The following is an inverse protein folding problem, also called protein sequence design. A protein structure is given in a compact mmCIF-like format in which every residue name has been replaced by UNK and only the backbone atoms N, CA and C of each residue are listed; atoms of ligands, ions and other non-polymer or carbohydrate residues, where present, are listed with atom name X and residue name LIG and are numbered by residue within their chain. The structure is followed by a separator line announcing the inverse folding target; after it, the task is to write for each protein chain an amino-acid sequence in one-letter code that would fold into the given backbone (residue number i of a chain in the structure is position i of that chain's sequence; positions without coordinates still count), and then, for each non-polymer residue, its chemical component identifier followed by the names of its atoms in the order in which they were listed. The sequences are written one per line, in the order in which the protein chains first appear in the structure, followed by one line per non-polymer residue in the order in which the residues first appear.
data_IF_135317187834
#
_entry.id   IF_135317187834
#
_cell.length_a   1.000
_cell.length_b   1.000
_cell.length_c   1.000
_cell.angle_alpha   90.00
_cell.angle_beta   90.00
_cell.angle_gamma   90.00
#
_symmetry.space_group_name_H-M   'P 1'
#
loop_
_entity.id
_entity.type
_entity.pdbx_description
1 polymer ?
#
# COMPACT_ATOMS: atom_id res chain seq x y z
N UNK A 1 31.54 -31.79 13.34
CA UNK A 1 30.59 -31.73 12.60
C UNK A 1 29.61 -30.32 13.04
N UNK A 2 29.70 -29.85 11.72
CA UNK A 2 28.79 -28.13 11.68
C UNK A 2 27.12 -28.49 12.36
N UNK A 3 27.02 -27.74 13.37
CA UNK A 3 25.41 -27.79 13.61
C UNK A 3 24.64 -26.67 12.49
N UNK A 4 24.02 -27.41 11.62
CA UNK A 4 23.04 -26.92 10.48
C UNK A 4 21.84 -25.94 11.59
N UNK A 5 22.51 -24.62 11.11
CA UNK A 5 21.46 -23.71 10.97
C UNK A 5 19.48 -24.32 11.11
N UNK A 6 18.61 -25.05 11.95
CA UNK A 6 17.36 -25.17 11.72
C UNK A 6 16.86 -23.68 11.00
N UNK A 7 16.72 -23.45 9.81
CA UNK A 7 15.70 -22.65 9.09
C UNK A 7 14.57 -23.12 8.78
N UNK A 8 13.71 -23.06 9.72
CA UNK A 8 12.38 -23.57 9.13
C UNK A 8 11.36 -22.38 8.63
N UNK A 9 11.06 -23.09 7.76
CA UNK A 9 9.86 -21.78 6.65
C UNK A 9 8.95 -21.09 7.72
N UNK A 10 9.04 -19.73 7.63
CA UNK A 10 8.12 -18.78 8.05
C UNK A 10 7.31 -18.08 7.20
N UNK A 11 6.17 -18.95 6.58
CA UNK A 11 5.02 -17.87 5.60
C UNK A 11 4.61 -16.80 6.07
N UNK A 12 4.49 -15.91 5.10
CA UNK A 12 3.84 -14.67 5.42
C UNK A 12 2.27 -14.89 5.05
N UNK A 13 2.03 -14.28 6.65
CA UNK A 13 0.33 -14.65 6.72
C UNK A 13 -0.17 -13.28 7.52
N UNK A 14 -0.88 -12.59 6.43
CA UNK A 14 -1.39 -11.36 6.35
C UNK A 14 -2.95 -11.58 7.06
N UNK A 15 -3.38 -11.06 8.40
CA UNK A 15 -4.98 -11.66 8.59
C UNK A 15 -5.26 -10.50 7.65
N UNK A 16 -7.21 -10.63 7.83
CA UNK A 16 -8.64 -10.29 6.84
C UNK A 16 -8.52 -9.03 7.31
N UNK A 17 -8.45 -8.93 9.04
CA UNK A 17 -8.77 -7.78 9.73
C UNK A 17 -7.76 -6.88 9.26
N UNK A 18 -6.49 -7.07 8.79
CA UNK A 18 -5.34 -5.55 8.37
C UNK A 18 -5.62 -5.59 6.94
N UNK A 19 -6.11 -6.47 5.90
CA UNK A 19 -6.50 -6.35 4.57
C UNK A 19 -7.96 -5.37 5.00
N UNK A 20 -8.96 -5.53 5.84
CA UNK A 20 -10.01 -4.60 5.67
C UNK A 20 -9.85 -3.42 6.24
N UNK A 21 -8.86 -3.34 7.53
CA UNK A 21 -8.14 -2.03 7.81
C UNK A 21 -8.15 -1.14 6.53
N UNK A 22 -6.63 -1.74 6.46
CA UNK A 22 -6.06 -1.13 4.83
C UNK A 22 -7.29 -0.38 3.70
N UNK A 23 -8.19 -1.10 3.75
CA UNK A 23 -9.29 -0.93 2.50
C UNK A 23 -10.40 0.48 3.17
N UNK A 24 -10.73 0.23 4.47
CA UNK A 24 -11.35 1.50 5.27
C UNK A 24 -10.51 2.74 5.08
N UNK A 25 -9.08 2.44 5.24
CA UNK A 25 -8.23 3.71 5.33
C UNK A 25 -8.11 4.10 4.16
N UNK A 26 -8.01 3.42 3.22
CA UNK A 26 -7.70 3.95 1.33
C UNK A 26 -9.02 4.69 1.26
N UNK A 27 -10.45 4.31 1.49
CA UNK A 27 -11.63 4.46 1.13
C UNK A 27 -11.71 6.20 1.97
N UNK A 28 -10.91 6.47 3.47
CA UNK A 28 -11.44 7.43 3.97
C UNK A 28 -10.15 8.93 3.88
N UNK A 29 -9.12 8.38 2.55
CA UNK A 29 -8.26 8.95 2.66
C UNK A 29 -8.63 10.96 2.04
N UNK A 30 -8.19 11.50 2.56
CA UNK A 30 -8.91 12.71 2.21
C UNK A 30 -7.67 13.68 1.34
N UNK A 31 -7.97 14.51 0.33
CA UNK A 31 -6.84 14.93 -0.40
C UNK A 31 -6.51 16.37 -0.28
N UNK A 32 -5.44 16.67 -0.25
CA UNK A 32 -4.75 17.96 -0.08
C UNK A 32 -5.07 18.69 -1.37
N UNK A 33 -4.75 19.98 -1.29
CA UNK A 33 -4.72 20.47 -2.71
C UNK A 33 -3.63 20.49 -3.14
N UNK A 34 -3.11 20.53 -4.67
CA UNK A 34 -2.05 20.29 -5.59
C UNK A 34 -1.84 21.11 -6.58
N UNK A 35 -2.33 22.23 -6.11
CA UNK A 35 -2.17 23.56 -6.74
C UNK A 35 -0.96 23.93 -7.78
N UNK A 36 -0.58 24.41 -8.89
CA UNK A 36 0.45 24.68 -9.46
C UNK A 36 1.77 23.42 -9.47
N UNK A 37 1.52 22.23 -9.32
CA UNK A 37 1.80 20.93 -9.72
C UNK A 37 1.39 20.32 -10.09
N UNK A 38 1.47 20.47 -11.49
CA UNK A 38 1.12 19.54 -12.79
C UNK A 38 2.23 19.14 -12.88
N UNK A 39 3.74 19.67 -13.07
CA UNK A 39 5.05 19.24 -13.66
C UNK A 39 5.65 18.03 -12.80
N UNK A 40 4.88 17.92 -11.42
CA UNK A 40 5.33 17.49 -10.04
C UNK A 40 6.95 18.01 -9.32
N UNK A 41 6.90 19.60 -9.65
CA UNK A 41 7.98 19.80 -8.91
C UNK A 41 7.51 20.07 -7.31
N UNK A 42 6.91 20.17 -6.91
CA UNK A 42 6.46 20.02 -5.54
C UNK A 42 6.63 18.98 -4.97
N UNK A 43 6.46 17.44 -5.88
CA UNK A 43 6.34 16.27 -5.54
C UNK A 43 5.30 15.66 -6.35
N UNK A 44 4.90 14.26 -5.22
CA UNK A 44 3.96 13.29 -5.96
C UNK A 44 3.15 14.40 -6.55
N UNK A 45 2.52 13.90 -7.63
CA UNK A 45 0.59 14.49 -8.26
C UNK A 45 0.20 13.82 -7.39
N UNK A 46 -1.02 14.83 -6.76
CA UNK A 46 -2.39 14.09 -6.54
C UNK A 46 -3.19 13.47 -7.24
N UNK A 47 -3.23 13.62 -8.61
CA UNK A 47 -3.86 12.65 -9.39
C UNK A 47 -2.88 11.36 -9.77
N UNK A 48 -1.63 11.11 -9.30
CA UNK A 48 -1.02 9.88 -9.43
C UNK A 48 -1.12 9.19 -7.88
N UNK A 49 -0.90 9.77 -7.22
CA UNK A 49 -1.56 9.13 -5.43
C UNK A 49 -3.01 8.86 -5.41
N UNK A 50 -3.92 9.35 -6.31
CA UNK A 50 -5.30 9.37 -6.55
C UNK A 50 -5.20 7.97 -7.33
N UNK A 51 -4.78 7.41 -8.12
CA UNK A 51 -5.01 6.42 -8.59
C UNK A 51 -4.14 4.81 -8.20
N UNK A 52 -3.19 5.51 -7.61
CA UNK A 52 -2.33 4.42 -6.90
C UNK A 52 -3.30 3.95 -5.86
N UNK A 53 -3.79 5.24 -5.03
CA UNK A 53 -5.09 4.73 -3.94
C UNK A 53 -6.08 4.05 -4.21
N UNK A 54 -6.73 3.99 -5.85
CA UNK A 54 -7.59 3.29 -6.32
C UNK A 54 -7.48 2.30 -6.63
N UNK A 55 -5.77 1.66 -7.32
CA UNK A 55 -5.32 0.53 -7.81
C UNK A 55 -5.19 -0.08 -6.39
N UNK A 56 -5.13 0.43 -5.12
CA UNK A 56 -4.43 -0.83 -3.84
C UNK A 56 -5.80 -0.92 -3.49
N UNK A 57 -6.83 0.14 -3.78
CA UNK A 57 -8.36 -0.43 -2.82
C UNK A 57 -8.84 -1.37 -3.22
N UNK A 58 -8.68 -1.35 -4.86
CA UNK A 58 -9.78 -2.03 -5.90
C UNK A 58 -9.31 -3.02 -7.05
N UNK A 59 -7.83 -2.68 -7.30
CA UNK A 59 -7.02 -3.29 -8.59
C UNK A 59 -6.21 -4.43 -8.31
N UNK A 60 -5.40 -4.38 -6.68
CA UNK A 60 -4.70 -5.17 -6.46
C UNK A 60 -5.03 -6.56 -5.47
N UNK A 61 -4.75 -7.52 -5.61
CA UNK A 61 -5.39 -8.65 -4.97
C UNK A 61 -3.99 -9.07 -3.99
N UNK A 62 -4.71 -8.86 -2.53
CA UNK A 62 -3.52 -9.24 -1.56
C UNK A 62 -3.24 -11.16 -1.37
N UNK A 63 -4.29 -11.78 -2.38
CA UNK A 63 -4.45 -13.22 -1.97
C UNK A 63 -3.97 -13.77 -2.82
#
# INVERSE_FOLDING_TARGET
MARGFPLEPAPIRVPDGVLGDLRRRLELTRWPDDAGNDDGYYGVKRTYLQGLVEYWRDGYDWR
#
